data_IF_337950017044
#
_entry.id   IF_337950017044
#
_cell.length_a   1.000
_cell.length_b   1.000
_cell.length_c   1.000
_cell.angle_alpha   90.00
_cell.angle_beta   90.00
_cell.angle_gamma   90.00
#
_symmetry.space_group_name_H-M   'P 1'
#
loop_
_entity.id
_entity.type
_entity.pdbx_description
1 polymer ?
#
# COMPACT_ATOMS: atom_id res chain seq x y z
N UNK A 1 21.30 -41.41 -24.87
CA UNK A 1 19.93 -40.38 -25.68
C UNK A 1 18.87 -40.84 -24.64
N UNK A 2 18.41 -42.24 -23.53
CA UNK A 2 17.01 -42.01 -23.34
C UNK A 2 17.64 -41.13 -21.92
N UNK A 3 18.77 -40.60 -21.75
CA UNK A 3 18.75 -39.53 -20.28
C UNK A 3 18.45 -38.39 -20.66
N UNK A 4 18.51 -37.79 -21.99
CA UNK A 4 18.07 -36.39 -22.50
C UNK A 4 16.82 -36.13 -22.14
N UNK A 5 15.80 -37.51 -22.76
CA UNK A 5 13.97 -37.50 -22.93
C UNK A 5 13.75 -37.27 -21.56
N UNK A 6 14.43 -37.92 -20.46
CA UNK A 6 13.84 -37.72 -19.35
C UNK A 6 13.81 -36.72 -18.94
N UNK A 7 15.01 -35.42 -19.01
CA UNK A 7 15.27 -34.32 -18.44
C UNK A 7 14.51 -33.50 -19.30
N UNK A 8 14.15 -33.74 -20.55
CA UNK A 8 13.55 -32.74 -21.34
C UNK A 8 11.39 -32.87 -20.66
N UNK A 9 11.15 -34.24 -20.18
CA UNK A 9 9.94 -34.75 -19.53
C UNK A 9 9.88 -33.87 -18.27
N UNK A 10 11.02 -33.90 -17.15
CA UNK A 10 10.55 -33.44 -16.30
C UNK A 10 10.92 -31.97 -15.86
N UNK A 11 11.25 -31.23 -17.33
CA UNK A 11 11.13 -29.86 -17.33
C UNK A 11 10.18 -29.11 -17.49
N UNK A 12 9.40 -30.26 -18.55
CA UNK A 12 7.92 -29.91 -18.61
C UNK A 12 6.98 -30.10 -17.73
N UNK A 13 7.14 -30.79 -17.16
CA UNK A 13 6.40 -30.94 -15.66
C UNK A 13 6.95 -30.26 -14.69
N UNK A 14 7.68 -29.26 -14.76
CA UNK A 14 8.14 -27.78 -13.45
C UNK A 14 7.14 -26.80 -14.45
N UNK A 15 6.94 -26.73 -15.46
CA UNK A 15 6.14 -25.69 -15.94
C UNK A 15 5.06 -25.71 -15.83
N UNK A 16 4.57 -26.91 -16.08
CA UNK A 16 3.23 -27.33 -15.59
C UNK A 16 3.22 -26.84 -14.36
N UNK A 17 3.59 -27.18 -13.26
CA UNK A 17 3.06 -26.77 -11.86
C UNK A 17 3.32 -25.20 -11.44
N UNK A 18 3.69 -24.60 -12.36
CA UNK A 18 3.58 -22.83 -11.78
C UNK A 18 2.62 -22.72 -12.68
N UNK A 19 1.81 -23.31 -13.58
CA UNK A 19 0.37 -22.68 -14.07
C UNK A 19 -0.28 -22.65 -13.21
N UNK A 20 -0.54 -23.76 -12.36
CA UNK A 20 -1.54 -24.04 -11.61
C UNK A 20 -1.65 -23.05 -10.01
N UNK A 21 -0.82 -22.14 -9.89
CA UNK A 21 -0.38 -20.91 -9.15
C UNK A 21 -1.01 -19.78 -9.73
N UNK A 22 -2.44 -19.96 -9.82
CA UNK A 22 -3.20 -18.34 -10.42
C UNK A 22 -4.08 -17.82 -9.81
N UNK A 23 -4.32 -18.39 -7.97
CA UNK A 23 -4.74 -17.78 -7.67
C UNK A 23 -5.00 -16.28 -7.26
N UNK A 24 -5.57 -15.43 -7.22
CA UNK A 24 -5.69 -14.20 -6.87
C UNK A 24 -4.84 -13.75 -5.74
N UNK A 25 -3.57 -13.17 -5.16
CA UNK A 25 -3.21 -13.12 -3.83
C UNK A 25 -2.73 -11.38 -3.79
N UNK A 26 -3.25 -11.27 -2.32
CA UNK A 26 -2.90 -10.12 -1.94
C UNK A 26 -1.35 -9.31 -2.79
N UNK A 27 -1.52 -8.33 -3.70
CA UNK A 27 -0.55 -7.89 -4.25
C UNK A 27 0.34 -6.83 -2.75
N UNK A 28 1.61 -6.71 -2.69
CA UNK A 28 2.47 -6.16 -1.69
C UNK A 28 3.65 -5.80 -1.95
N UNK A 29 3.71 -4.46 -1.87
CA UNK A 29 4.68 -3.57 -2.30
C UNK A 29 5.55 -2.37 -1.40
N UNK A 30 6.34 -1.85 -1.83
CA UNK A 30 7.00 -0.79 -1.04
C UNK A 30 7.03 0.53 -1.61
N UNK A 31 6.30 1.56 -1.50
CA UNK A 31 5.80 2.67 -1.83
C UNK A 31 6.45 4.10 -0.68
N UNK A 32 6.62 5.03 -1.59
CA UNK A 32 6.75 6.44 -0.38
C UNK A 32 5.51 7.21 -0.35
N UNK A 33 5.69 7.27 0.51
CA UNK A 33 4.04 7.86 0.95
C UNK A 33 4.38 9.42 0.97
N UNK A 34 3.60 10.53 0.63
CA UNK A 34 3.78 11.66 1.57
C UNK A 34 2.88 12.21 2.42
N UNK A 35 2.87 12.78 3.45
CA UNK A 35 1.96 13.48 4.72
C UNK A 35 2.30 14.94 4.34
N UNK A 36 1.14 15.83 4.44
CA UNK A 36 1.02 17.19 3.93
C UNK A 36 1.57 17.48 6.29
N UNK A 37 1.54 18.82 6.45
CA UNK A 37 1.68 19.31 7.05
C UNK A 37 0.61 19.86 7.75
N UNK A 38 -0.63 20.04 6.83
CA UNK A 38 -1.98 20.15 6.67
C UNK A 38 -2.54 19.37 7.08
N UNK A 39 -3.93 19.63 7.46
CA UNK A 39 -4.60 18.06 7.60
C UNK A 39 -5.94 18.67 6.46
N UNK A 40 -6.59 17.67 6.51
CA UNK A 40 -7.87 17.97 5.30
C UNK A 40 -8.78 17.08 5.64
N UNK A 41 -10.15 17.47 5.35
CA UNK A 41 -11.58 16.58 5.70
C UNK A 41 -11.73 15.36 4.64
N UNK A 42 -12.56 14.19 5.16
CA UNK A 42 -12.98 13.63 4.63
C UNK A 42 -14.28 12.98 5.26
N UNK A 43 -15.29 12.59 4.42
CA UNK A 43 -16.53 12.05 4.77
C UNK A 43 -16.80 10.75 4.91
N UNK A 44 -16.89 10.35 6.34
CA UNK A 44 -17.20 8.94 7.46
C UNK A 44 -18.36 8.18 6.50
N UNK A 45 -18.62 6.82 7.22
CA UNK A 45 -19.35 5.93 7.39
C UNK A 45 -21.07 7.03 7.17
N UNK A 46 -21.49 7.93 7.66
CA UNK A 46 -22.54 8.69 8.23
C UNK A 46 -22.33 10.29 7.59
N UNK A 47 -21.42 10.11 6.23
CA UNK A 47 -21.24 11.84 5.59
C UNK A 47 -21.06 12.60 6.25
N UNK A 48 -20.59 12.69 7.48
CA UNK A 48 -20.19 13.52 8.29
C UNK A 48 -18.69 14.12 8.04
N UNK A 49 -18.49 15.74 7.78
CA UNK A 49 -16.92 15.90 7.71
C UNK A 49 -16.16 15.44 8.97
N UNK A 50 -15.16 14.97 8.54
CA UNK A 50 -13.97 14.26 9.53
C UNK A 50 -12.78 14.57 9.30
N UNK A 51 -11.69 15.86 10.34
CA UNK A 51 -10.60 15.81 9.93
C UNK A 51 -9.47 14.73 9.93
N UNK A 52 -8.82 14.67 8.97
CA UNK A 52 -7.92 13.62 8.59
C UNK A 52 -6.69 14.36 8.05
N UNK A 53 -5.76 13.22 8.12
CA UNK A 53 -4.05 13.50 6.95
C UNK A 53 -4.76 14.07 5.71
N UNK A 54 -3.99 14.75 4.87
CA UNK A 54 -3.50 14.72 3.61
C UNK A 54 -2.42 14.13 3.58
N UNK A 55 -2.63 12.53 2.81
CA UNK A 55 -1.64 11.93 2.02
C UNK A 55 -1.50 11.89 0.18
N UNK A 56 -0.47 11.91 -0.25
CA UNK A 56 0.19 11.62 -1.20
C UNK A 56 1.16 10.25 -1.53
N UNK A 57 0.70 9.99 -2.57
CA UNK A 57 1.69 8.82 -2.27
C UNK A 57 2.26 9.09 -4.00
N UNK A 58 3.54 8.17 -4.32
CA UNK A 58 4.32 9.04 -5.20
C UNK A 58 3.87 8.52 -6.82
N UNK A 59 3.45 9.52 -7.15
CA UNK A 59 3.10 9.41 -8.48
C UNK A 59 1.19 9.81 -8.50
N UNK A 60 0.98 10.19 -7.65
CA UNK A 60 0.05 10.23 -7.54
C UNK A 60 -0.25 11.71 -7.88
N UNK A 61 -1.36 12.19 -8.66
CA UNK A 61 -0.95 14.02 -9.01
C UNK A 61 -2.21 14.96 -7.99
N UNK A 62 -2.58 14.49 -7.15
CA UNK A 62 -3.25 15.11 -6.08
C UNK A 62 -3.57 14.63 -4.47
N UNK A 63 -3.13 15.16 -3.80
CA UNK A 63 -3.41 15.19 -2.42
C UNK A 63 -5.04 14.22 -2.23
N UNK A 64 -4.92 13.46 -1.11
CA UNK A 64 -6.23 12.86 -0.78
C UNK A 64 -6.51 13.01 0.80
N UNK A 65 -7.35 13.26 1.56
CA UNK A 65 -7.62 13.05 2.68
C UNK A 65 -8.03 11.82 3.26
N UNK A 66 -7.10 11.89 4.20
CA UNK A 66 -7.58 10.09 4.75
C UNK A 66 -7.33 10.23 6.34
N UNK A 67 -7.97 9.24 7.14
CA UNK A 67 -8.01 9.11 8.25
C UNK A 67 -7.11 9.40 9.36
N UNK A 68 -6.59 9.71 10.27
CA UNK A 68 -4.74 9.37 10.92
C UNK A 68 -4.52 8.33 10.83
N UNK A 69 -5.59 6.85 10.99
CA UNK A 69 -5.31 5.82 11.50
C UNK A 69 -5.24 4.95 9.96
N UNK A 70 -4.89 5.44 8.81
CA UNK A 70 -4.68 4.78 7.79
C UNK A 70 -3.68 4.50 7.45
N UNK A 71 -2.63 5.12 8.01
CA UNK A 71 -0.94 4.23 8.05
C UNK A 71 -0.92 3.70 9.00
N UNK A 72 -0.71 1.66 9.04
CA UNK A 72 -0.37 1.24 10.18
C UNK A 72 0.74 1.73 11.20
N UNK A 73 1.20 1.50 12.31
CA UNK A 73 2.40 2.12 12.90
C UNK A 73 2.66 3.60 12.58
N UNK A 74 2.00 4.75 11.95
CA UNK A 74 2.02 5.48 11.83
C UNK A 74 1.50 6.93 12.89
N UNK A 75 2.10 7.74 13.41
CA UNK A 75 1.60 8.30 14.33
C UNK A 75 1.92 10.13 13.73
N UNK A 76 0.53 10.66 13.33
CA UNK A 76 0.57 12.05 12.66
C UNK A 76 0.44 13.32 14.01
N UNK A 77 1.62 13.95 13.84
CA UNK A 77 1.78 15.15 14.36
C UNK A 77 1.22 16.31 13.24
N UNK A 78 0.42 16.92 13.74
CA UNK A 78 0.20 18.25 12.72
C UNK A 78 0.94 19.54 12.90
N UNK A 79 1.51 19.97 12.09
CA UNK A 79 2.28 20.72 11.77
C UNK A 79 3.70 20.40 11.03
N UNK A 80 3.55 19.14 11.00
CA UNK A 80 4.76 18.62 10.01
C UNK A 80 4.37 17.37 9.16
N UNK A 81 5.53 17.71 8.39
CA UNK A 81 5.65 17.19 7.00
C UNK A 81 6.40 15.47 7.03
N UNK A 82 5.94 14.87 6.07
CA UNK A 82 6.95 13.73 6.56
C UNK A 82 6.84 12.95 5.26
N UNK A 83 7.84 12.23 4.80
CA UNK A 83 8.63 11.47 4.11
C UNK A 83 8.30 10.14 4.33
N UNK A 84 7.48 9.32 3.89
CA UNK A 84 7.27 7.73 4.79
C UNK A 84 7.99 6.83 3.37
N UNK A 85 8.40 5.57 3.79
CA UNK A 85 8.25 4.91 3.44
C UNK A 85 7.26 2.99 4.05
N UNK A 86 6.75 3.19 2.75
CA UNK A 86 5.28 2.40 3.53
C UNK A 86 4.88 1.01 2.83
N UNK A 87 4.65 -0.44 3.83
CA UNK A 87 4.72 -1.23 2.57
C UNK A 87 2.75 -0.98 2.40
N UNK A 88 2.61 -1.06 0.86
CA UNK A 88 1.04 -0.91 0.19
C UNK A 88 0.38 -2.59 0.09
N UNK A 89 -0.33 -2.94 0.57
CA UNK A 89 -1.18 -4.25 0.21
C UNK A 89 -2.08 -3.81 -0.20
N UNK A 90 -2.51 -4.81 -1.41
CA UNK A 90 -3.65 -5.01 -2.26
C UNK A 90 -4.35 -5.80 -2.31
N UNK A 91 -5.35 -5.95 -1.86
CA UNK A 91 -6.23 -7.15 -1.24
C UNK A 91 -6.59 -7.78 -2.72
N UNK A 92 -6.93 -8.85 -2.99
CA UNK A 92 -7.36 -9.76 -4.09
C UNK A 92 -8.60 -9.71 -4.20
N UNK A 93 -8.97 -9.99 -2.47
CA UNK A 93 -10.18 -10.39 -2.25
C UNK A 93 -11.07 -9.40 -0.88
N UNK A 94 -11.08 -7.81 -1.29
CA UNK A 94 -11.78 -7.21 -0.09
C UNK A 94 -12.48 -7.27 0.29
N UNK A 95 -12.79 -6.94 1.69
CA UNK A 95 -14.24 -7.12 2.44
C UNK A 95 -15.16 -5.87 1.86
N UNK A 96 -16.77 -6.16 1.66
CA UNK A 96 -17.53 -5.02 1.29
C UNK A 96 -16.97 -3.81 1.46
N UNK A 97 -17.23 -4.19 2.60
CA UNK A 97 -17.17 -2.86 3.57
C UNK A 97 -15.70 -2.16 4.30
N UNK A 98 -15.10 -2.94 3.22
CA UNK A 98 -13.09 -2.17 3.79
C UNK A 98 -12.74 -1.57 2.67
N UNK A 99 -11.56 -0.80 2.52
CA UNK A 99 -10.67 -0.78 1.38
C UNK A 99 -9.69 -2.06 1.00
N UNK A 100 -10.20 -1.74 -0.10
CA UNK A 100 -9.16 -2.53 -1.30
C UNK A 100 -7.07 -2.54 -0.79
N UNK A 101 -6.97 -1.43 -0.30
CA UNK A 101 -5.96 -0.95 0.17
C UNK A 101 -5.39 -0.80 1.34
N UNK A 102 -4.19 -1.19 1.98
CA UNK A 102 -3.97 -1.24 3.44
C UNK A 102 -2.12 -0.50 3.36
N UNK A 103 -2.17 0.06 4.33
CA UNK A 103 -0.79 0.89 4.64
C UNK A 103 -0.47 0.36 5.81
N UNK A 104 0.96 -0.06 5.91
CA UNK A 104 1.89 -0.22 6.88
C UNK A 104 3.23 0.50 6.59
N UNK A 105 3.22 1.37 7.71
CA UNK A 105 4.84 2.28 8.12
C UNK A 105 6.12 1.29 8.53
N UNK A 106 7.43 1.06 7.08
CA UNK A 106 8.39 0.46 7.29
C UNK A 106 9.09 1.90 8.15
N UNK A 107 9.30 2.89 7.88
CA UNK A 107 10.32 3.93 8.06
C UNK A 107 9.77 5.38 7.94
N UNK A 108 10.43 6.56 8.94
CA UNK A 108 10.19 7.42 8.24
C UNK A 108 11.43 8.18 7.67
N UNK A 109 11.53 8.71 6.36
CA UNK A 109 12.26 8.66 5.53
C UNK A 109 13.22 10.80 5.98
N UNK A 110 11.98 11.42 6.24
CA UNK A 110 11.99 12.27 6.90
C UNK A 110 11.04 12.89 7.14
N UNK A 111 11.30 13.88 8.43
CA UNK A 111 10.07 14.30 8.96
C UNK A 111 10.96 15.74 9.04
N UNK A 112 10.12 16.80 8.85
CA UNK A 112 10.31 18.28 9.44
C UNK A 112 9.36 19.24 9.88
N UNK A 113 9.53 19.44 10.56
CA UNK A 113 8.16 21.07 11.09
C UNK A 113 8.20 21.86 9.99
N UNK A 114 6.70 22.61 9.77
CA UNK A 114 6.40 23.39 8.96
C UNK A 114 6.32 24.55 9.56
N UNK A 115 7.64 25.38 9.15
CA UNK A 115 7.81 26.92 9.46
C UNK A 115 7.27 28.05 8.80
N UNK A 116 6.11 28.72 9.19
CA UNK A 116 5.32 29.67 8.30
C UNK A 116 6.36 31.09 8.45
#
# INVERSE_FOLDING_TARGET
>A
MKQFTQILLLAIAFIFTSCFEKEAKDKIEEVTMYVSHETGIYYGMLSSPVEGMLIKEEGWKEWESRPFQEISGFEYVKGHKYTLLVEKTTLANPPMDASSVKYKLISIVEQSLWHL
#
